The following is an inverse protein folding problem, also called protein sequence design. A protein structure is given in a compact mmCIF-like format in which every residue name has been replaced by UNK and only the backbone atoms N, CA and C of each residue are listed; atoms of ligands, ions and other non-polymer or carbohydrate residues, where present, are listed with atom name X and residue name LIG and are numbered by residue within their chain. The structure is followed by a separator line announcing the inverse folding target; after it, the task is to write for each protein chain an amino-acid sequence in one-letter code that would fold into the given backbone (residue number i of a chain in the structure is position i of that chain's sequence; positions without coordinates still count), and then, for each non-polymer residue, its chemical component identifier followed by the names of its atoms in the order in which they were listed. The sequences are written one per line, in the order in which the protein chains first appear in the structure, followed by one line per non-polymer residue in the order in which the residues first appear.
data_IF_888266024665
#
_entry.id   IF_888266024665
#
_cell.length_a   1.000
_cell.length_b   1.000
_cell.length_c   1.000
_cell.angle_alpha   90.00
_cell.angle_beta   90.00
_cell.angle_gamma   90.00
#
_symmetry.space_group_name_H-M   'P 1'
#
loop_
_entity.id
_entity.type
_entity.pdbx_description
1 polymer ?
#
# COMPACT_ATOMS: atom_id res chain seq x y z
N UNK A 1 -9.40 26.38 26.91
CA UNK A 1 -9.93 25.51 26.21
C UNK A 1 -9.99 25.21 24.35
N UNK A 2 -8.91 25.29 24.24
CA UNK A 2 -8.95 25.46 22.78
C UNK A 2 -9.54 24.42 21.99
N UNK A 3 -10.95 24.73 21.29
CA UNK A 3 -11.24 23.76 19.77
C UNK A 3 -10.81 23.43 19.29
N UNK A 4 -10.29 22.53 19.27
CA UNK A 4 -9.02 22.00 18.48
C UNK A 4 -9.77 21.51 16.91
N UNK A 5 -9.96 22.08 16.53
CA UNK A 5 -9.96 21.27 14.87
C UNK A 5 -9.92 19.92 14.65
N UNK A 6 -11.45 19.05 15.18
CA UNK A 6 -11.06 17.90 14.64
C UNK A 6 -10.59 17.52 12.98
N UNK A 7 -9.62 16.89 12.44
CA UNK A 7 -9.70 16.96 11.05
C UNK A 7 -9.53 15.49 10.81
N UNK A 8 -11.03 15.27 10.61
CA UNK A 8 -11.30 13.48 10.17
C UNK A 8 -10.66 13.66 8.94
N UNK A 9 -9.47 12.36 8.47
CA UNK A 9 -9.08 12.39 7.04
C UNK A 9 -10.19 10.87 6.71
N UNK A 10 -10.92 10.74 5.90
CA UNK A 10 -11.60 10.00 5.76
C UNK A 10 -11.46 9.57 4.59
N UNK A 11 -10.27 8.75 4.58
CA UNK A 11 -9.73 8.19 3.60
C UNK A 11 -11.22 6.56 2.44
N UNK A 12 -12.27 6.26 3.17
CA UNK A 12 -13.43 5.82 2.66
C UNK A 12 -13.42 5.67 1.01
N UNK A 13 -14.32 4.91 0.77
CA UNK A 13 -14.54 4.41 -0.98
C UNK A 13 -15.82 5.60 -0.84
N UNK A 14 -16.11 6.56 -0.37
CA UNK A 14 -17.12 7.59 -0.26
C UNK A 14 -16.34 9.00 -0.79
N UNK A 15 -15.32 9.10 -0.51
CA UNK A 15 -14.00 10.14 -0.60
C UNK A 15 -13.46 9.92 -2.23
N UNK A 16 -12.96 8.98 -2.16
CA UNK A 16 -11.63 8.87 -3.09
C UNK A 16 -12.60 7.29 -3.45
N UNK A 17 -12.37 7.50 -5.32
CA UNK A 17 -13.15 6.55 -6.02
C UNK A 17 -12.01 6.13 -7.34
N UNK A 18 -11.39 5.13 -7.94
CA UNK A 18 -10.71 5.52 -9.29
C UNK A 18 -11.54 6.22 -10.03
N UNK A 19 -10.77 7.53 -10.89
CA UNK A 19 -11.39 8.09 -11.35
C UNK A 19 -11.98 9.66 -11.00
N UNK A 20 -12.29 9.46 -9.44
CA UNK A 20 -12.76 10.38 -9.08
C UNK A 20 -12.39 10.88 -7.41
N UNK A 21 -11.84 12.44 -7.42
CA UNK A 21 -11.28 12.83 -6.49
C UNK A 21 -9.79 12.65 -6.45
N UNK A 22 -9.21 12.07 -7.34
CA UNK A 22 -7.35 12.17 -7.86
C UNK A 22 -7.16 13.52 -7.51
N UNK A 23 -7.47 14.56 -8.24
CA UNK A 23 -7.02 15.99 -7.61
C UNK A 23 -7.72 16.32 -6.27
N UNK A 24 -8.44 15.71 -5.40
CA UNK A 24 -7.98 16.21 -4.20
C UNK A 24 -7.56 15.22 -3.10
N UNK A 25 -7.24 14.19 -3.76
CA UNK A 25 -6.29 13.15 -3.34
C UNK A 25 -4.70 13.64 -3.23
N UNK A 26 -4.66 13.83 -4.75
CA UNK A 26 -2.89 14.98 -4.79
C UNK A 26 -2.83 16.03 -3.90
N UNK A 27 -3.82 16.65 -4.14
CA UNK A 27 -3.47 17.94 -3.25
C UNK A 27 -3.59 18.12 -1.72
N UNK A 28 -4.49 16.57 -1.27
CA UNK A 28 -3.91 16.45 -0.13
C UNK A 28 -2.99 16.23 0.96
N UNK A 29 -2.59 15.21 -0.27
CA UNK A 29 -0.57 14.37 0.10
C UNK A 29 0.33 15.81 -0.28
N UNK A 30 -0.22 16.58 -1.46
CA UNK A 30 0.94 17.86 -1.25
C UNK A 30 1.09 18.55 -0.02
N UNK A 31 -0.45 18.79 0.39
CA UNK A 31 -0.27 19.66 1.28
C UNK A 31 0.28 19.45 2.80
N UNK A 32 0.47 17.93 2.61
CA UNK A 32 1.22 17.51 4.45
C UNK A 32 2.81 16.69 3.47
N UNK A 33 2.84 16.88 2.91
CA UNK A 33 4.40 16.45 2.32
C UNK A 33 5.22 17.10 2.86
N UNK A 34 4.92 18.64 2.95
CA UNK A 34 6.26 19.28 3.73
C UNK A 34 5.87 18.49 5.50
N UNK A 35 5.02 18.21 5.75
CA UNK A 35 4.87 18.21 7.80
C UNK A 35 5.28 16.89 7.78
N UNK A 36 5.14 15.34 6.95
CA UNK A 36 5.81 14.13 7.12
C UNK A 36 6.76 13.82 6.33
N UNK A 37 7.61 12.86 6.61
CA UNK A 37 8.44 11.68 5.93
C UNK A 37 7.77 10.43 5.11
N UNK A 38 7.67 11.12 3.97
CA UNK A 38 6.81 10.07 3.59
C UNK A 38 7.83 8.88 2.19
N UNK A 39 7.21 7.77 2.55
CA UNK A 39 8.33 7.00 1.17
C UNK A 39 6.53 5.29 1.15
N UNK A 40 7.32 5.17 -0.02
CA UNK A 40 5.93 4.23 -0.72
C UNK A 40 6.82 2.91 -1.38
N UNK A 41 6.17 1.73 -1.77
CA UNK A 41 6.92 0.78 -2.72
C UNK A 41 5.90 0.72 -3.72
N UNK A 42 6.09 1.25 -4.61
CA UNK A 42 5.00 0.59 -6.38
C UNK A 42 6.08 -0.93 -6.34
N UNK A 43 5.73 -1.67 -6.51
CA UNK A 43 5.60 -3.55 -6.92
C UNK A 43 5.04 -3.48 -8.06
N UNK A 44 5.68 -3.78 -9.34
CA UNK A 44 5.24 -3.60 -10.78
C UNK A 44 4.18 -5.40 -10.54
N UNK A 45 3.95 -5.72 -11.72
CA UNK A 45 3.48 -7.01 -11.91
C UNK A 45 4.75 -8.10 -12.03
N UNK A 46 5.62 -7.91 -13.04
CA UNK A 46 6.68 -8.44 -12.70
C UNK A 46 7.60 -9.12 -11.31
N UNK A 47 7.60 -8.16 -10.77
CA UNK A 47 8.16 -7.72 -9.14
C UNK A 47 7.25 -8.28 -8.21
N UNK A 48 5.78 -8.25 -8.41
CA UNK A 48 4.90 -9.33 -7.40
C UNK A 48 4.39 -10.59 -7.87
N UNK A 49 4.75 -11.10 -9.26
CA UNK A 49 4.83 -12.50 -9.07
C UNK A 49 5.88 -13.52 -8.77
N UNK A 50 7.28 -12.41 -8.89
CA UNK A 50 8.01 -12.98 -8.10
C UNK A 50 7.52 -13.14 -6.66
N UNK A 51 7.69 -12.27 -5.94
CA UNK A 51 7.87 -11.89 -4.77
C UNK A 51 6.97 -12.67 -4.23
N UNK A 52 5.56 -12.95 -4.76
CA UNK A 52 4.31 -13.96 -4.30
C UNK A 52 4.74 -15.28 -4.40
N UNK A 53 5.25 -15.45 -5.45
CA UNK A 53 6.22 -17.20 -5.30
C UNK A 53 7.14 -17.61 -4.34
N UNK A 54 7.89 -16.36 -4.44
CA UNK A 54 8.98 -16.69 -3.03
C UNK A 54 8.10 -16.49 -1.69
N UNK A 55 6.95 -15.47 -1.26
CA UNK A 55 6.55 -15.45 -0.12
C UNK A 55 4.86 -16.07 0.26
N UNK A 56 4.71 -16.96 -1.02
CA UNK A 56 3.54 -18.19 -0.89
C UNK A 56 2.76 -17.43 -1.10
N UNK A 57 2.28 -16.29 -0.81
CA UNK A 57 0.88 -15.69 -1.18
C UNK A 57 1.13 -13.90 -1.10
N UNK A 58 -0.14 -13.51 -1.48
CA UNK A 58 -0.45 -11.95 -1.41
C UNK A 58 -0.10 -11.92 -0.01
N UNK A 59 -0.80 -11.95 1.10
CA UNK A 59 -1.38 -11.24 2.21
C UNK A 59 0.19 -11.38 3.09
N UNK A 60 1.38 -12.11 2.81
CA UNK A 60 2.62 -12.25 2.85
C UNK A 60 3.28 -11.27 2.33
N UNK A 61 3.57 -10.92 1.38
CA UNK A 61 4.02 -9.98 0.41
C UNK A 61 3.17 -8.63 1.00
N UNK A 62 2.14 -8.50 1.57
CA UNK A 62 1.98 -7.31 1.48
C UNK A 62 2.22 -6.99 3.10
N UNK A 63 2.19 -7.66 3.94
CA UNK A 63 2.54 -7.66 5.61
C UNK A 63 4.52 -7.47 5.19
N UNK A 64 5.27 -8.21 4.60
CA UNK A 64 6.72 -8.56 4.44
C UNK A 64 6.88 -6.89 3.72
N UNK A 65 6.61 -6.26 2.68
CA UNK A 65 6.52 -5.23 2.12
C UNK A 65 6.68 -3.60 2.97
N UNK A 66 5.49 -4.48 3.76
CA UNK A 66 4.86 -3.00 4.40
C UNK A 66 5.68 -2.72 6.33
N UNK A 67 6.10 -4.03 6.56
CA UNK A 67 7.29 -4.19 7.22
C UNK A 67 8.99 -3.82 6.62
N UNK A 68 9.57 -3.91 5.72
CA UNK A 68 10.31 -3.73 5.44
C UNK A 68 10.78 -2.28 5.12
N UNK A 69 9.44 -1.64 4.52
CA UNK A 69 9.24 -0.48 4.73
C UNK A 69 9.46 0.88 5.72
N UNK A 70 9.00 0.11 6.91
CA UNK A 70 8.94 0.44 8.27
C UNK A 70 10.00 0.75 8.55
N UNK A 71 10.85 -0.29 8.70
CA UNK A 71 12.08 -0.59 9.12
C UNK A 71 13.32 0.24 8.33
N UNK A 72 12.92 0.52 6.80
CA UNK A 72 13.97 1.53 6.17
C UNK A 72 13.84 2.97 6.58
N UNK A 73 12.08 3.08 7.03
CA UNK A 73 11.94 4.47 7.80
C UNK A 73 12.69 4.72 9.39
N UNK A 74 12.82 3.90 9.86
CA UNK A 74 13.24 3.77 10.95
C UNK A 74 14.75 4.03 10.89
N UNK A 75 15.39 3.23 10.04
CA UNK A 75 17.11 3.21 9.51
C UNK A 75 17.47 4.87 8.87
N UNK A 76 16.73 5.19 8.54
CA UNK A 76 17.06 6.59 7.77
C UNK A 76 16.74 7.27 8.86
N UNK A 77 15.78 7.44 9.85
CA UNK A 77 15.46 8.33 10.41
C UNK A 77 15.57 7.84 12.41
N UNK A 78 16.63 7.71 12.74
CA UNK A 78 17.25 7.26 13.90
C UNK A 78 16.56 7.66 15.07
N UNK A 79 15.71 7.16 15.80
CA UNK A 79 14.92 7.56 16.76
C UNK A 79 15.29 6.58 18.14
N UNK A 80 15.04 7.32 19.68
CA UNK A 80 14.85 6.54 20.42
C UNK A 80 14.27 5.62 21.09
N UNK A 81 13.12 5.55 20.06
CA UNK A 81 11.21 4.47 20.28
C UNK A 81 10.55 5.29 19.03
N UNK A 82 10.08 4.22 18.90
CA UNK A 82 8.96 4.83 17.79
C UNK A 82 7.42 3.67 17.82
N UNK A 83 6.38 4.28 17.44
CA UNK A 83 5.48 3.82 17.35
C UNK A 83 4.83 3.01 15.92
N UNK A 84 4.62 1.94 15.34
CA UNK A 84 4.16 1.46 14.18
C UNK A 84 2.92 1.47 13.96
N UNK A 85 1.67 1.91 13.26
CA UNK A 85 0.77 1.53 13.11
C UNK A 85 0.21 1.26 11.67
N UNK A 86 -0.65 0.28 11.70
CA UNK A 86 -0.75 -0.15 10.26
C UNK A 86 -2.69 -0.09 10.51
N UNK A 87 -3.03 -0.17 9.14
CA UNK A 87 -4.36 -1.05 8.90
C UNK A 87 -3.99 -2.08 8.41
N UNK A 88 -5.38 -2.53 9.03
CA UNK A 88 -5.13 -4.29 9.13
C UNK A 88 -4.90 -5.05 7.63
N UNK A 89 -4.16 -6.06 7.22
CA UNK A 89 -3.78 -6.68 6.52
C UNK A 89 -4.76 -7.63 6.13
N UNK A 90 -5.69 -7.25 5.27
CA UNK A 90 -6.79 -8.30 5.44
C UNK A 90 -7.53 -8.92 6.74
N UNK A 91 -7.65 -10.42 6.26
CA UNK A 91 -8.07 -11.39 7.51
C UNK A 91 -7.27 -11.55 8.68
N UNK A 92 -6.01 -11.10 8.52
CA UNK A 92 -4.76 -11.50 9.26
C UNK A 92 -4.95 -10.63 10.72
N UNK A 93 -4.75 -11.59 11.74
CA UNK A 93 -4.22 -11.19 13.43
C UNK A 93 -3.31 -11.67 14.55
N UNK A 94 -2.73 -12.61 13.69
CA UNK A 94 -1.11 -13.00 14.34
C UNK A 94 -0.13 -12.22 13.57
N UNK A 95 0.97 -11.51 13.51
CA UNK A 95 2.26 -10.94 13.13
C UNK A 95 3.21 -11.43 13.55
N UNK A 96 3.43 -12.05 14.76
CA UNK A 96 4.62 -12.35 15.66
C UNK A 96 5.46 -12.87 14.39
N UNK A 97 5.46 -13.94 13.85
CA UNK A 97 5.84 -14.46 13.00
C UNK A 97 6.51 -13.69 12.29
N UNK A 98 6.00 -12.69 11.17
CA UNK A 98 6.33 -12.17 10.16
C UNK A 98 7.20 -10.82 10.95
N UNK A 99 6.63 -10.19 12.41
CA UNK A 99 7.57 -9.11 12.88
C UNK A 99 8.75 -10.02 13.26
N UNK A 100 8.80 -10.96 13.40
CA UNK A 100 10.24 -11.84 14.17
C UNK A 100 10.99 -12.03 12.87
N UNK A 101 10.88 -11.65 11.48
CA UNK A 101 11.60 -11.73 10.47
C UNK A 101 12.21 -10.19 9.99
N UNK A 102 11.82 -9.28 10.64
CA UNK A 102 12.03 -7.74 10.56
C UNK A 102 12.67 -7.31 11.45
N UNK A 103 12.22 -7.64 12.63
CA UNK A 103 12.51 -7.18 13.95
C UNK A 103 12.85 -8.00 15.31
N UNK A 104 13.78 -7.96 16.27
CA UNK A 104 13.99 -8.21 17.27
C UNK A 104 12.98 -8.29 18.73
N UNK A 105 13.55 -9.35 19.43
CA UNK A 105 12.57 -9.13 20.36
C UNK A 105 11.39 -9.07 21.13
N UNK A 106 10.47 -10.08 19.80
CA UNK A 106 9.04 -9.19 19.34
C UNK A 106 8.41 -10.38 20.57
N UNK A 107 7.46 -9.18 21.21
CA UNK A 107 6.33 -9.91 22.25
C UNK A 107 5.40 -9.39 21.93
N UNK A 108 3.93 -10.60 21.93
CA UNK A 108 2.78 -10.41 21.39
C UNK A 108 2.22 -9.41 23.24
N UNK A 109 1.67 -8.29 22.73
CA UNK A 109 0.54 -7.70 23.71
C UNK A 109 -0.66 -8.13 23.66
N UNK A 110 -1.09 -8.01 22.48
CA UNK A 110 -2.90 -8.44 22.42
C UNK A 110 -2.95 -8.93 20.98
N UNK A 111 -3.53 -10.49 20.62
CA UNK A 111 -4.16 -10.39 19.75
C UNK A 111 -5.81 -10.60 19.46
N UNK A 112 -6.59 -9.66 18.33
CA UNK A 112 -7.95 -10.00 18.69
C UNK A 112 -8.50 -9.03 17.62
N UNK A 113 -10.06 -9.50 17.66
CA UNK A 113 -10.85 -8.62 16.10
C UNK A 113 -10.58 -7.55 15.85
N UNK A 114 -10.39 -6.47 16.84
CA UNK A 114 -10.27 -5.07 16.22
C UNK A 114 -8.48 -4.88 16.17
N UNK A 115 -7.92 -5.11 17.07
CA UNK A 115 -6.56 -4.68 17.10
C UNK A 115 -5.62 -5.88 17.44
N UNK A 116 -4.22 -5.96 17.17
CA UNK A 116 -3.27 -6.87 17.32
C UNK A 116 -2.08 -5.88 17.65
N UNK A 117 -1.47 -5.97 18.93
CA UNK A 117 -0.75 -5.11 19.34
C UNK A 117 1.15 -5.85 19.86
N UNK A 118 1.84 -5.34 19.70
CA UNK A 118 3.33 -6.14 19.84
C UNK A 118 4.34 -5.09 20.48
N UNK A 119 5.10 -5.72 21.54
CA UNK A 119 6.59 -5.18 21.46
C UNK A 119 7.60 -5.42 20.29
N UNK A 120 8.21 -4.87 19.61
CA UNK A 120 9.93 -4.66 19.22
C UNK A 120 10.70 -4.23 19.16
N UNK A 121 11.80 -4.35 19.11
CA UNK A 121 13.16 -4.02 18.71
C UNK A 121 13.80 -4.07 17.06
N UNK A 122 14.25 -3.20 17.05
CA UNK A 122 15.09 -2.52 15.67
C UNK A 122 16.38 -1.84 16.29
N UNK A 123 17.70 -2.91 16.33
CA UNK A 123 18.77 -2.82 17.14
C UNK A 123 18.67 -2.12 18.69
N UNK A 124 19.02 -0.51 18.13
CA UNK A 124 18.99 0.01 20.04
C UNK A 124 17.63 0.42 20.04
N UNK A 125 16.61 0.65 19.17
CA UNK A 125 15.11 1.10 18.96
C UNK A 125 13.97 -0.02 19.95
N UNK A 126 13.09 1.29 20.68
CA UNK A 126 12.14 0.39 21.34
C UNK A 126 10.97 0.47 20.57
N UNK A 127 10.15 -0.49 19.50
CA UNK A 127 8.74 -0.28 18.80
C UNK A 127 7.77 -0.82 19.89
N UNK A 128 7.33 -0.04 19.49
CA UNK A 128 4.96 -0.39 19.58
C UNK A 128 4.56 -0.41 18.81
N UNK A 129 3.94 -1.62 18.32
CA UNK A 129 3.56 -1.99 16.53
C UNK A 129 2.14 -2.74 16.89
N UNK A 130 0.78 -1.77 16.12
CA UNK A 130 0.03 -2.14 16.16
C UNK A 130 -0.60 -2.08 14.79
N UNK A 131 -1.60 -3.00 14.37
CA UNK A 131 -2.58 -3.47 13.46
C UNK A 131 -3.88 -3.28 13.92
N UNK A 132 -4.59 -2.62 13.00
CA UNK A 132 -6.25 -2.19 13.35
C UNK A 132 -7.01 -1.93 12.53
N UNK A 133 -8.13 -2.59 12.76
CA UNK A 133 -9.33 -2.87 11.73
C UNK A 133 -9.61 -1.58 11.39
N UNK A 134 -9.70 -0.54 10.41
CA UNK A 134 -9.70 0.88 9.95
C UNK A 134 -9.31 1.67 10.32
N UNK A 135 -8.19 1.17 10.72
CA UNK A 135 -6.88 2.14 10.69
C UNK A 135 -6.91 3.40 10.45
N UNK A 136 -6.88 3.39 9.09
CA UNK A 136 -7.48 4.61 8.26
C UNK A 136 -8.35 5.35 8.77
N UNK A 137 -9.55 4.79 9.61
CA UNK A 137 -10.79 5.78 9.30
C UNK A 137 -10.63 6.39 11.39
N UNK A 138 -9.25 5.63 11.94
CA UNK A 138 -8.93 5.92 13.09
C UNK A 138 -7.70 7.09 13.14
N UNK A 139 -6.82 6.62 12.29
CA UNK A 139 -5.72 7.30 12.68
C UNK A 139 -4.57 8.56 11.77
N UNK A 140 -4.82 9.10 11.91
CA UNK A 140 -3.78 10.60 10.56
C UNK A 140 -3.20 9.71 9.81
N UNK A 141 -2.33 9.25 10.64
CA UNK A 141 -0.79 8.68 10.03
C UNK A 141 -0.81 7.77 9.07
N UNK A 142 -2.11 6.44 9.27
CA UNK A 142 -2.86 5.29 8.59
C UNK A 142 -3.35 6.03 7.49
N UNK A 143 -4.27 7.18 7.71
CA UNK A 143 -5.44 7.63 6.51
C UNK A 143 -4.47 8.37 5.36
N UNK A 144 -3.16 8.74 5.66
CA UNK A 144 -2.22 9.48 5.09
C UNK A 144 -1.31 8.59 4.31
N UNK A 145 -0.92 7.36 5.10
CA UNK A 145 -0.04 6.33 3.98
C UNK A 145 -1.17 5.38 3.03
N UNK A 146 -2.58 5.88 3.53
CA UNK A 146 -3.39 4.99 2.21
C UNK A 146 -3.48 5.62 1.53
N UNK A 147 -3.62 7.08 1.26
CA UNK A 147 -4.06 8.28 0.51
C UNK A 147 -2.96 8.31 -0.57
N UNK A 148 -1.42 7.87 0.24
CA UNK A 148 -0.27 7.92 -0.80
C UNK A 148 -0.13 6.96 -1.50
N UNK A 149 -0.52 5.65 -1.17
CA UNK A 149 -0.69 4.85 -1.55
C UNK A 149 -1.33 5.21 -2.72
N UNK A 150 -2.75 5.30 -2.57
CA UNK A 150 -4.32 5.56 -3.68
C UNK A 150 -3.49 6.32 -4.34
N UNK A 151 -2.40 7.55 -4.28
CA UNK A 151 -2.17 8.83 -5.47
C UNK A 151 -1.10 8.02 -6.23
N UNK A 152 0.34 7.33 -5.18
CA UNK A 152 1.27 6.55 -6.67
C UNK A 152 0.28 5.87 -7.38
N UNK A 153 -0.66 4.75 -6.56
CA UNK A 153 -1.01 3.70 -7.73
C UNK A 153 -2.09 4.62 -8.77
N UNK A 154 -3.09 5.63 -8.65
CA UNK A 154 -3.30 6.25 -9.74
C UNK A 154 -2.36 7.05 -10.87
N UNK A 155 -1.62 7.54 -10.45
CA UNK A 155 -0.02 7.76 -11.37
C UNK A 155 0.64 6.76 -11.76
N UNK A 156 0.70 5.60 -11.57
CA UNK A 156 1.00 4.50 -12.17
C UNK A 156 -0.02 3.96 -12.96
N UNK A 157 -0.93 4.08 -12.48
CA UNK A 157 -1.81 3.50 -13.50
C UNK A 157 -2.00 4.51 -15.06
N UNK A 158 -1.85 6.17 -15.25
CA UNK A 158 -2.09 6.93 -15.66
C UNK A 158 -0.88 6.81 -16.53
N UNK A 159 0.46 6.31 -16.28
CA UNK A 159 1.70 6.17 -17.06
C UNK A 159 1.65 4.88 -17.84
N UNK A 160 0.88 3.87 -17.25
CA UNK A 160 0.59 2.48 -18.00
C UNK A 160 -0.26 2.76 -18.91
N UNK A 161 -1.34 3.43 -18.50
CA UNK A 161 -2.59 3.58 -20.07
C UNK A 161 -2.21 4.40 -21.00
N UNK A 162 -1.29 5.38 -21.01
CA UNK A 162 -0.58 6.18 -21.79
C UNK A 162 0.99 5.56 -22.54
N UNK A 163 1.03 5.09 -22.22
CA UNK A 163 2.00 3.93 -22.73
C UNK A 163 1.64 2.77 -23.75
N UNK A 164 0.44 2.66 -23.36
CA UNK A 164 0.20 1.34 -23.94
C UNK A 164 -0.63 1.96 -25.13
N UNK A 165 -2.27 3.07 -24.92
CA UNK A 165 -2.59 3.80 -25.88
C UNK A 165 -1.47 4.78 -26.84
N UNK A 166 -0.55 5.12 -26.30
CA UNK A 166 0.39 5.79 -27.55
C UNK A 166 0.96 4.22 -28.70
N UNK A 167 1.07 2.81 -27.86
CA UNK A 167 1.29 2.01 -28.85
C UNK A 167 0.50 1.55 -29.68
N UNK A 168 -0.70 1.47 -29.10
CA UNK A 168 -1.99 0.80 -29.54
C UNK A 168 -2.96 2.16 -29.97
N UNK A 169 -3.12 2.67 -30.99
CA UNK A 169 -3.81 4.13 -31.26
C UNK A 169 -5.66 3.35 -30.67
N UNK A 170 -6.54 3.84 -30.22
CA UNK A 170 -7.64 3.52 -29.98
C UNK A 170 -7.90 2.05 -29.07
N UNK A 171 -6.84 2.27 -28.35
CA UNK A 171 -7.22 0.95 -27.15
C UNK A 171 -7.23 2.35 -25.87
N UNK A 172 -8.90 1.39 -25.36
CA UNK A 172 -9.20 1.95 -24.48
C UNK A 172 -8.25 1.79 -22.93
N UNK A 173 -8.30 3.46 -22.48
CA UNK A 173 -7.59 2.86 -20.86
C UNK A 173 -8.25 1.91 -19.45
N UNK A 174 -7.48 1.26 -19.19
CA UNK A 174 -8.03 0.37 -18.13
C UNK A 174 -8.07 1.06 -16.45
N UNK A 175 -9.07 0.43 -15.62
CA UNK A 175 -9.00 0.96 -13.92
C UNK A 175 -7.33 -0.22 -13.30
N UNK A 176 -7.60 -1.48 -14.19
CA UNK A 176 -6.96 -2.47 -13.58
C UNK A 176 -7.82 -3.81 -12.64
N UNK A 177 -9.21 -3.46 -12.59
CA UNK A 177 -10.07 -4.07 -12.09
C UNK A 177 -10.43 -5.70 -12.81
N UNK A 178 -11.13 -6.49 -12.23
CA UNK A 178 -11.04 -7.91 -13.10
C UNK A 178 -11.57 -7.71 -14.61
N UNK A 179 -12.63 -7.36 -14.21
CA UNK A 179 -14.09 -7.45 -15.26
C UNK A 179 -12.64 -6.26 -16.60
N UNK A 180 -12.54 -5.18 -16.40
CA UNK A 180 -12.52 -4.42 -17.09
C UNK A 180 -10.81 -4.69 -17.60
N UNK A 181 -9.85 -5.06 -16.66
CA UNK A 181 -8.65 -5.86 -17.05
C UNK A 181 -8.46 -6.74 -18.13
N UNK A 182 -9.92 -8.18 -18.07
CA UNK A 182 -9.90 -8.54 -19.10
C UNK A 182 -9.99 -8.20 -20.26
N UNK A 183 -11.09 -7.69 -20.56
CA UNK A 183 -11.62 -6.01 -21.88
C UNK A 183 -9.85 -5.69 -21.96
N UNK A 184 -9.46 -5.04 -21.54
CA UNK A 184 -7.90 -4.28 -21.27
C UNK A 184 -7.02 -5.38 -22.61
N UNK A 185 -7.14 -6.55 -21.86
CA UNK A 185 -5.93 -7.34 -21.80
C UNK A 185 -6.37 -8.04 -23.25
N UNK A 186 -7.71 -8.56 -23.80
CA UNK A 186 -8.43 -8.97 -25.21
C UNK A 186 -8.46 -7.97 -26.64
N UNK A 187 -8.28 -6.43 -25.78
CA UNK A 187 -8.18 -5.44 -26.98
C UNK A 187 -6.35 -5.35 -27.03
N UNK A 188 -5.79 -5.55 -26.48
CA UNK A 188 -4.67 -5.59 -26.80
C UNK A 188 -4.28 -7.31 -27.99
N UNK A 189 -4.73 -8.09 -27.19
CA UNK A 189 -4.51 -9.50 -27.90
C UNK A 189 -4.86 -9.22 -29.73
N UNK A 190 -6.26 -8.41 -29.78
CA UNK A 190 -6.82 -8.42 -30.97
C UNK A 190 -5.74 -7.46 -31.58
N UNK A 191 -5.04 -6.75 -31.13
CA UNK A 191 -4.53 -5.17 -31.77
C UNK A 191 -2.75 -5.99 -31.94
N UNK A 192 -2.64 -7.32 -31.84
CA UNK A 192 -1.49 -8.04 -31.82
C UNK A 192 0.19 -7.88 -31.07
N UNK A 193 -0.69 -7.48 -29.88
CA UNK A 193 0.65 -6.99 -28.62
C UNK A 193 1.25 -8.75 -28.69
N UNK A 194 1.94 -8.42 -28.35
CA UNK A 194 3.61 -10.06 -27.94
C UNK A 194 2.83 -10.35 -26.60
N UNK A 195 3.16 -12.24 -26.71
CA UNK A 195 2.74 -12.65 -25.75
C UNK A 195 3.41 -12.39 -24.18
N UNK A 196 4.44 -11.89 -24.31
CA UNK A 196 5.31 -11.21 -23.45
C UNK A 196 5.32 -10.22 -23.06
N UNK A 197 5.23 -9.40 -23.95
CA UNK A 197 3.95 -8.23 -23.49
C UNK A 197 2.99 -8.32 -22.16
N UNK A 198 2.19 -9.35 -22.77
CA UNK A 198 0.97 -9.94 -21.98
C UNK A 198 1.52 -10.29 -20.75
N UNK A 199 2.26 -11.05 -20.73
CA UNK A 199 2.97 -11.54 -19.29
C UNK A 199 3.08 -11.16 -18.43
N UNK A 200 4.64 -10.04 -18.87
CA UNK A 200 4.39 -8.89 -18.37
C UNK A 200 3.50 -7.96 -17.58
N UNK A 201 2.20 -8.38 -17.60
CA UNK A 201 0.90 -6.92 -17.65
C UNK A 201 -0.03 -8.14 -16.59
N UNK A 202 0.37 -9.42 -16.49
CA UNK A 202 -0.54 -9.98 -16.09
C UNK A 202 -0.15 -10.72 -14.65
N UNK A 203 -1.15 -10.78 -13.66
CA UNK A 203 -0.77 -11.66 -12.34
C UNK A 203 -0.66 -12.95 -12.54
N UNK A 204 0.31 -13.71 -12.13
CA UNK A 204 0.61 -15.38 -11.88
C UNK A 204 -0.34 -15.98 -11.30
N UNK A 205 -1.36 -16.94 -11.62
CA UNK A 205 -2.04 -17.43 -10.62
C UNK A 205 -1.55 -18.48 -9.57
#
# INVERSE_FOLDING_TARGET
MGSGAEFIVDDSKRIFQPRRGFESLRRGCEALADSAWQSFRLIDVPEFNRLVAQQGNKANLLSCASLELAAALLCAHPTQGATLTFDRHGGRRRYGPLLSEVFSDVVVVEEGKKVSRYRARLGQWSLEIAFLTRGDANFLEVALASMRAKLEREIAMQAFNESWCLKFPGLRPTQGYPADAKRFLGELYLRGCAPDDLRGIIRAR
#
